data_IF_031985431349
#
_entry.id   IF_031985431349
#
_cell.length_a   1.000
_cell.length_b   1.000
_cell.length_c   1.000
_cell.angle_alpha   90.00
_cell.angle_beta   90.00
_cell.angle_gamma   90.00
#
_symmetry.space_group_name_H-M   'P 1'
#
loop_
_entity.id
_entity.type
_entity.pdbx_description
1 polymer ?
#
# COMPACT_ATOMS: atom_id res chain seq x y z
N UNK A 1 10.03 -20.25 -16.97
CA UNK A 1 9.84 -19.27 -16.01
C UNK A 1 10.72 -19.81 -14.64
N UNK A 2 11.34 -19.11 -14.40
CA UNK A 2 12.58 -19.10 -13.80
C UNK A 2 12.38 -19.03 -11.85
N UNK A 3 12.11 -20.00 -11.36
CA UNK A 3 11.44 -19.36 -9.46
C UNK A 3 12.39 -19.09 -8.77
N UNK A 4 12.45 -17.50 -8.41
CA UNK A 4 13.68 -17.23 -7.66
C UNK A 4 13.36 -17.59 -6.10
N UNK A 5 14.55 -17.83 -5.62
CA UNK A 5 14.54 -18.59 -4.25
C UNK A 5 15.33 -17.57 -3.77
N UNK A 6 14.89 -16.72 -2.37
CA UNK A 6 15.28 -15.91 -1.68
C UNK A 6 16.30 -16.25 -0.83
N UNK A 7 16.33 -17.86 -0.55
CA UNK A 7 17.06 -18.56 0.56
C UNK A 7 18.63 -17.60 0.03
N UNK A 8 19.08 -17.14 -1.08
CA UNK A 8 20.81 -17.27 -0.69
C UNK A 8 21.20 -15.65 -1.05
N UNK A 9 20.06 -14.81 -0.53
CA UNK A 9 20.94 -13.04 -0.19
C UNK A 9 21.53 -13.37 1.31
N UNK A 10 22.78 -14.06 1.27
CA UNK A 10 23.49 -14.24 2.15
C UNK A 10 24.25 -12.38 2.16
N UNK A 11 24.62 -11.42 1.55
CA UNK A 11 25.30 -10.05 1.19
C UNK A 11 24.28 -9.18 0.60
N UNK A 12 23.48 -8.34 1.03
CA UNK A 12 23.43 -7.12 0.31
C UNK A 12 24.71 -6.15 -0.20
N UNK A 13 25.62 -6.46 -0.14
CA UNK A 13 26.87 -5.86 -0.34
C UNK A 13 27.24 -6.07 -1.58
N UNK A 14 26.93 -7.14 -2.65
CA UNK A 14 27.41 -6.86 -3.79
C UNK A 14 26.07 -6.83 -4.65
N UNK A 15 25.47 -6.04 -4.72
CA UNK A 15 24.04 -5.48 -5.83
C UNK A 15 24.58 -4.22 -6.57
N UNK A 16 25.25 -4.71 -7.42
CA UNK A 16 25.26 -3.75 -8.66
C UNK A 16 24.27 -3.25 -9.28
N UNK A 17 24.56 -1.94 -10.14
CA UNK A 17 23.50 -0.98 -10.67
C UNK A 17 22.20 -2.35 -11.48
N UNK A 18 22.43 -2.70 -11.93
CA UNK A 18 21.60 -3.67 -12.81
C UNK A 18 21.06 -4.06 -12.16
N UNK A 19 21.38 -5.26 -11.48
CA UNK A 19 20.77 -5.78 -10.02
C UNK A 19 19.80 -4.99 -9.37
N UNK A 20 19.71 -3.62 -8.95
CA UNK A 20 19.25 -2.82 -8.69
C UNK A 20 17.82 -2.27 -9.31
N UNK A 21 18.13 -2.16 -10.98
CA UNK A 21 17.51 -1.89 -11.97
C UNK A 21 16.12 -3.13 -12.16
N UNK A 22 16.52 -4.02 -12.31
CA UNK A 22 16.04 -5.06 -12.17
C UNK A 22 15.53 -5.80 -11.13
N UNK A 23 15.72 -5.64 -10.03
CA UNK A 23 14.87 -5.58 -8.66
C UNK A 23 13.87 -4.50 -8.52
N UNK A 24 13.85 -2.81 -9.25
CA UNK A 24 13.23 -2.31 -9.50
C UNK A 24 12.08 -2.68 -10.36
N UNK A 25 12.72 -2.73 -11.68
CA UNK A 25 11.55 -3.30 -12.77
C UNK A 25 10.36 -4.51 -12.00
N UNK A 26 10.92 -5.56 -11.73
CA UNK A 26 10.53 -6.56 -11.32
C UNK A 26 9.18 -6.50 -9.92
N UNK A 27 9.61 -4.83 -9.03
CA UNK A 27 8.77 -4.91 -8.16
C UNK A 27 7.98 -3.84 -8.93
N UNK A 28 8.13 -2.72 -9.42
CA UNK A 28 7.20 -1.88 -10.58
C UNK A 28 6.16 -3.05 -11.23
N UNK A 29 6.52 -3.83 -12.36
CA UNK A 29 5.64 -4.80 -13.11
C UNK A 29 5.18 -5.66 -11.49
N UNK A 30 5.26 -5.97 -10.85
CA UNK A 30 4.54 -6.90 -9.69
C UNK A 30 3.54 -5.68 -9.37
N UNK A 31 3.55 -4.65 -8.79
CA UNK A 31 2.99 -3.33 -7.76
C UNK A 31 1.68 -3.09 -9.41
N UNK A 32 2.04 -2.97 -10.86
CA UNK A 32 1.35 -3.10 -11.99
C UNK A 32 0.16 -3.88 -11.60
N UNK A 33 0.38 -5.37 -11.38
CA UNK A 33 0.12 -6.54 -11.71
C UNK A 33 -0.97 -6.33 -10.65
N UNK A 34 -0.41 -6.02 -9.38
CA UNK A 34 -1.70 -5.92 -7.93
C UNK A 34 -2.97 -5.12 -8.58
N UNK A 35 -2.28 -3.76 -8.88
CA UNK A 35 -3.64 -3.32 -8.86
C UNK A 35 -4.42 -3.31 -10.27
N UNK A 36 -4.35 -3.97 -11.57
CA UNK A 36 -4.98 -4.36 -12.32
C UNK A 36 -5.69 -5.64 -11.91
N UNK A 37 -5.03 -6.45 -11.14
CA UNK A 37 -6.13 -7.48 -10.75
C UNK A 37 -7.69 -6.72 -9.71
N UNK A 38 -6.89 -5.19 -9.03
CA UNK A 38 -8.00 -4.54 -8.09
C UNK A 38 -9.30 -4.17 -9.41
N UNK A 39 -10.54 -4.42 -8.74
CA UNK A 39 -11.47 -4.35 -9.44
C UNK A 39 -11.78 -2.58 -9.33
N UNK A 40 -12.50 -2.30 -10.28
CA UNK A 40 -12.59 -0.90 -10.84
C UNK A 40 -13.46 -0.32 -9.67
N UNK A 41 -14.28 -0.88 -9.04
CA UNK A 41 -15.37 -0.30 -8.34
C UNK A 41 -14.35 0.08 -6.98
N UNK A 42 -12.84 -0.19 -6.98
CA UNK A 42 -12.24 0.22 -5.95
C UNK A 42 -11.20 1.63 -5.99
N UNK A 43 -11.53 1.74 -7.37
CA UNK A 43 -10.38 2.98 -8.44
C UNK A 43 -10.96 4.59 -8.09
N UNK A 44 -11.98 4.62 -7.03
CA UNK A 44 -12.53 5.60 -7.23
C UNK A 44 -11.63 7.01 -7.33
N UNK A 45 -11.99 8.11 -7.77
CA UNK A 45 -11.29 9.53 -7.40
C UNK A 45 -11.72 10.08 -5.71
N UNK A 46 -10.70 10.38 -5.25
CA UNK A 46 -10.56 10.95 -4.12
C UNK A 46 -11.33 12.26 -3.46
N UNK A 47 -12.63 12.71 -2.84
CA UNK A 47 -13.13 13.80 -2.91
C UNK A 47 -12.20 14.52 -2.41
N UNK A 48 -12.22 16.19 -3.08
CA UNK A 48 -11.17 17.02 -2.14
C UNK A 48 -11.17 17.31 -1.08
N UNK A 49 -12.27 17.08 -0.23
CA UNK A 49 -12.30 17.37 1.48
C UNK A 49 -11.02 16.64 2.31
N UNK A 50 -11.04 14.86 1.63
CA UNK A 50 -10.15 13.85 1.74
C UNK A 50 -8.88 13.98 1.51
N UNK A 51 -8.50 14.82 0.72
CA UNK A 51 -7.18 14.83 0.05
C UNK A 51 -6.83 15.86 0.99
N UNK A 52 -6.95 16.98 1.74
CA UNK A 52 -6.30 17.87 2.56
C UNK A 52 -6.33 17.35 3.91
N UNK A 53 -7.10 15.66 4.16
CA UNK A 53 -6.63 15.58 5.17
C UNK A 53 -5.94 14.23 5.29
N UNK A 54 -5.61 13.40 4.09
CA UNK A 54 -4.65 12.66 4.08
C UNK A 54 -3.04 13.08 3.67
N UNK A 55 -2.96 14.40 3.41
CA UNK A 55 -1.98 14.96 3.19
C UNK A 55 -1.02 15.55 4.39
N UNK A 56 -2.28 15.80 5.67
CA UNK A 56 -1.49 15.76 6.66
C UNK A 56 -1.51 14.98 7.45
N UNK A 57 -2.24 13.22 7.29
CA UNK A 57 -1.77 11.88 7.47
C UNK A 57 -0.60 11.61 7.37
N UNK A 58 -0.31 11.47 6.07
CA UNK A 58 0.72 11.18 5.29
C UNK A 58 2.02 11.94 6.38
N UNK A 59 2.18 13.27 6.72
CA UNK A 59 3.00 13.53 7.73
C UNK A 59 3.84 13.33 8.47
N UNK A 60 2.65 12.30 9.27
CA UNK A 60 2.41 11.69 10.41
C UNK A 60 2.94 10.17 10.61
N UNK A 61 2.75 9.77 8.98
CA UNK A 61 2.83 7.68 8.81
C UNK A 61 4.59 7.67 7.98
N UNK A 62 4.85 6.73 8.52
CA UNK A 62 5.66 6.15 7.24
C UNK A 62 5.06 5.91 6.59
N UNK A 63 5.42 6.60 5.11
CA UNK A 63 4.85 5.99 3.83
C UNK A 63 5.20 4.75 3.68
N UNK A 64 6.79 4.33 3.36
CA UNK A 64 6.95 3.52 3.52
C UNK A 64 6.30 1.95 4.14
N UNK A 65 5.93 2.27 4.99
CA UNK A 65 4.90 1.47 6.36
C UNK A 65 3.68 1.19 5.31
N UNK A 66 3.13 2.10 4.92
CA UNK A 66 2.00 2.65 4.45
C UNK A 66 1.61 1.37 3.57
N UNK A 67 2.67 1.92 2.63
CA UNK A 67 2.51 1.25 1.36
C UNK A 67 2.40 -0.02 1.33
N UNK A 68 2.98 -0.70 2.52
CA UNK A 68 3.32 -1.98 3.04
C UNK A 68 1.97 -2.71 3.34
N UNK A 69 1.21 -1.77 4.47
CA UNK A 69 -0.21 -2.13 4.65
C UNK A 69 -0.84 -2.76 3.40
N UNK A 70 -1.18 -1.35 2.35
CA UNK A 70 -1.46 -1.47 1.48
C UNK A 70 -1.45 -2.36 0.44
N UNK A 71 -0.34 -3.28 0.31
CA UNK A 71 0.00 -3.91 -0.82
C UNK A 71 -0.32 -5.30 0.09
N UNK A 72 -0.37 -5.17 1.32
CA UNK A 72 -1.13 -6.64 2.14
C UNK A 72 -2.19 -6.65 1.89
N UNK A 73 -2.68 -5.66 1.95
CA UNK A 73 -4.33 -5.41 2.14
C UNK A 73 -4.91 -5.85 0.31
N UNK A 74 -4.38 -5.25 -0.51
CA UNK A 74 -5.09 -5.90 -2.07
C UNK A 74 -4.96 -7.04 -1.82
N UNK A 75 -3.55 -7.79 -1.82
CA UNK A 75 -2.76 -9.03 -2.10
C UNK A 75 -3.97 -10.00 -1.16
N UNK A 76 -4.00 -10.12 -0.15
CA UNK A 76 -4.49 -10.92 1.10
C UNK A 76 -6.13 -10.66 1.23
N UNK A 77 -6.47 -9.57 0.80
CA UNK A 77 -7.99 -9.64 1.34
C UNK A 77 -8.87 -8.81 0.29
N UNK A 78 -8.33 -7.45 -0.49
CA UNK A 78 -9.73 -6.91 -1.29
C UNK A 78 -10.02 -7.45 -2.73
N UNK A 79 -8.58 -8.46 -2.66
CA UNK A 79 -8.47 -9.39 -4.15
C UNK A 79 -9.22 -10.42 -4.02
N UNK A 80 -9.52 -11.46 -2.73
CA UNK A 80 -9.76 -12.26 -2.43
C UNK A 80 -11.05 -12.46 -1.93
N UNK A 81 -11.75 -11.26 -0.80
CA UNK A 81 -12.62 -11.19 -0.49
C UNK A 81 -13.70 -10.41 -1.44
N UNK A 82 -14.54 -10.80 -1.21
CA UNK A 82 -16.34 -9.52 -1.70
C UNK A 82 -16.10 -8.38 -0.93
N UNK A 83 -15.15 -7.61 -0.33
CA UNK A 83 -15.93 -6.79 0.55
C UNK A 83 -16.83 -5.44 -0.29
N UNK A 84 -17.66 -4.88 0.85
CA UNK A 84 -18.39 -3.64 -0.50
C UNK A 84 -17.89 -2.18 -0.36
N UNK A 85 -18.00 -2.00 -1.37
CA UNK A 85 -16.57 -0.56 -1.30
C UNK A 85 -17.50 0.64 -0.95
N UNK A 86 -18.49 0.23 -0.11
CA UNK A 86 -18.84 1.42 0.78
C UNK A 86 -18.66 1.06 2.36
N UNK A 87 -17.91 -0.24 2.19
CA UNK A 87 -16.94 -0.60 3.30
C UNK A 87 -16.07 0.89 4.21
N UNK A 88 -16.03 1.16 5.41
CA UNK A 88 -14.85 2.07 5.60
C UNK A 88 -13.17 1.12 5.36
N UNK A 89 -12.32 2.18 5.36
CA UNK A 89 -10.78 1.75 4.89
C UNK A 89 -10.20 1.55 6.27
N UNK A 90 -10.51 2.65 7.14
CA UNK A 90 -9.59 2.70 8.24
C UNK A 90 -9.09 1.31 8.92
N UNK A 91 -10.41 0.41 9.32
CA UNK A 91 -10.12 -0.93 10.23
C UNK A 91 -9.92 -1.78 9.21
N UNK A 92 -9.73 -1.92 8.45
CA UNK A 92 -8.89 -3.27 7.25
C UNK A 92 -7.68 -2.50 7.32
N UNK A 93 -7.22 -1.15 7.17
CA UNK A 93 -5.81 -0.67 7.43
C UNK A 93 -5.05 -1.29 8.68
N UNK A 94 -5.74 -1.11 9.42
CA UNK A 94 -5.83 -1.04 11.11
C UNK A 94 -5.27 -2.80 11.34
N UNK A 95 -6.24 -3.24 10.54
CA UNK A 95 -6.19 -4.95 11.26
C UNK A 95 -4.86 -5.69 10.15
N UNK A 96 -4.48 -5.01 9.22
CA UNK A 96 -3.37 -5.06 8.20
C UNK A 96 -2.08 -4.43 8.74
N UNK A 97 -1.95 -3.84 9.23
CA UNK A 97 -1.35 -2.85 10.49
C UNK A 97 -0.63 -3.96 11.43
N UNK A 98 -1.76 -4.58 12.45
CA UNK A 98 -1.27 -5.04 13.35
C UNK A 98 -0.44 -6.62 13.42
N UNK A 99 -1.13 -7.48 11.90
CA UNK A 99 -1.10 -8.65 11.39
C UNK A 99 0.67 -8.69 10.76
N UNK A 100 1.03 -7.34 10.13
CA UNK A 100 2.55 -7.32 10.22
C UNK A 100 3.30 -6.68 11.27
N UNK A 101 2.91 -6.56 12.10
CA UNK A 101 3.78 -6.19 13.85
C UNK A 101 3.44 -4.66 13.69
N UNK A 102 3.40 -4.07 12.58
CA UNK A 102 3.38 -2.57 12.78
C UNK A 102 2.50 -1.73 13.63
N UNK A 103 2.68 -1.80 15.17
CA UNK A 103 1.71 -1.11 15.94
C UNK A 103 2.34 -0.20 16.07
N UNK A 104 3.07 0.52 15.79
CA UNK A 104 3.76 2.26 15.91
C UNK A 104 2.02 2.88 14.86
N UNK A 105 2.54 2.12 13.20
CA UNK A 105 1.23 2.52 12.21
C UNK A 105 -0.24 2.54 12.37
N UNK A 106 0.42 1.29 12.93
CA UNK A 106 -2.05 0.61 13.34
C UNK A 106 -2.09 1.88 14.38
N UNK A 107 -1.37 2.55 15.18
CA UNK A 107 -2.08 3.66 16.48
C UNK A 107 -1.72 4.53 15.10
N UNK A 108 -1.19 4.92 14.55
CA UNK A 108 -1.10 6.24 13.73
C UNK A 108 -2.37 6.24 12.90
N UNK A 109 -2.46 4.96 12.25
CA UNK A 109 -3.73 5.06 11.22
C UNK A 109 -4.99 4.81 12.67
N UNK A 110 -5.60 4.65 13.27
CA UNK A 110 -6.23 4.44 14.24
C UNK A 110 -6.95 5.81 14.22
N UNK A 111 -6.15 7.04 15.26
CA UNK A 111 -5.80 8.62 15.44
C UNK A 111 -5.78 9.44 14.72
N UNK A 112 -5.12 9.45 13.25
CA UNK A 112 -5.06 10.28 12.40
C UNK A 112 -5.59 9.90 11.18
N UNK A 113 -6.15 8.86 10.54
CA UNK A 113 -6.38 8.11 9.37
C UNK A 113 -8.04 9.20 9.06
N UNK A 114 -8.43 9.63 7.52
CA UNK A 114 -9.58 10.31 7.79
C UNK A 114 -10.73 9.09 7.99
N UNK A 115 -11.63 9.47 8.71
CA UNK A 115 -12.43 8.56 9.08
C UNK A 115 -13.56 8.49 7.82
N UNK A 116 -14.83 7.00 7.73
CA UNK A 116 -15.40 7.41 6.66
C UNK A 116 -15.15 7.39 5.24
N UNK A 117 -13.62 7.09 4.91
CA UNK A 117 -13.33 7.02 4.26
C UNK A 117 -13.21 5.95 3.55
N UNK A 118 -13.73 5.31 2.35
CA UNK A 118 -14.18 4.12 2.00
C UNK A 118 -13.40 3.60 1.28
N UNK A 119 -13.86 1.74 0.86
CA UNK A 119 -12.78 0.95 0.23
C UNK A 119 -12.78 1.63 -1.15
N UNK A 120 -13.82 2.34 -1.35
CA UNK A 120 -14.23 2.20 -3.09
C UNK A 120 -12.82 3.10 -3.72
N UNK A 121 -12.37 3.88 -2.93
CA UNK A 121 -10.85 4.85 -2.92
C UNK A 121 -9.26 3.96 -2.57
N UNK A 122 -9.37 3.19 -2.18
CA UNK A 122 -8.16 2.77 -1.51
C UNK A 122 -7.22 2.39 -2.66
N UNK A 123 -7.20 2.50 -3.83
CA UNK A 123 -6.37 1.93 -4.80
C UNK A 123 -5.89 3.81 -4.86
N UNK A 124 -6.41 4.72 -5.20
CA UNK A 124 -6.31 6.30 -5.11
C UNK A 124 -5.61 6.46 -4.18
N UNK A 125 -5.84 5.98 -2.86
CA UNK A 125 -5.13 6.53 -1.47
C UNK A 125 -3.92 5.63 -1.39
N UNK A 126 -3.74 4.70 -2.11
CA UNK A 126 -2.21 3.83 -2.55
C UNK A 126 -1.67 4.70 -3.36
N UNK A 127 -2.08 5.18 -4.40
CA UNK A 127 -1.19 6.10 -5.74
C UNK A 127 -0.80 7.13 -4.95
N UNK A 128 -1.76 8.04 -4.31
CA UNK A 128 -0.93 9.49 -3.82
C UNK A 128 0.42 8.72 -2.30
N UNK A 129 0.36 7.54 -2.04
CA UNK A 129 1.15 7.26 -0.88
C UNK A 129 2.78 6.94 -1.97
N UNK A 130 1.98 6.22 -3.35
CA UNK A 130 3.43 6.34 -3.73
C UNK A 130 3.87 7.38 -4.29
N UNK A 131 3.53 8.61 -5.14
CA UNK A 131 4.27 9.74 -5.34
C UNK A 131 4.23 10.49 -4.38
N UNK A 132 3.84 10.43 -2.85
CA UNK A 132 4.87 11.10 -1.87
C UNK A 132 5.94 10.25 -1.86
N UNK A 133 6.41 9.16 -1.74
CA UNK A 133 7.51 8.35 -1.84
C UNK A 133 8.33 8.86 -2.81
N UNK A 134 7.52 9.42 -4.02
CA UNK A 134 8.85 9.72 -5.06
C UNK A 134 9.16 11.34 -4.69
N UNK A 135 8.84 11.96 -4.04
CA UNK A 135 9.13 13.38 -4.14
C UNK A 135 10.19 13.61 -2.77
N UNK A 136 10.04 12.59 -2.04
CA UNK A 136 11.21 12.54 -0.76
C UNK A 136 12.98 11.62 -1.54
#
# INVERSE_FOLDING_TARGET
MIPFELENIKSIKKLKIQHLRFIHNNISQHFESIINKIDNQYKNQIPTTFLNQLDSFFEKISITNLILIFQSFFSKELIQKNYSPEQELLNNLVNIGDLLNLKTESETIQKHFPQNLTLKYSVSVYLLCLDKLKKN
#
